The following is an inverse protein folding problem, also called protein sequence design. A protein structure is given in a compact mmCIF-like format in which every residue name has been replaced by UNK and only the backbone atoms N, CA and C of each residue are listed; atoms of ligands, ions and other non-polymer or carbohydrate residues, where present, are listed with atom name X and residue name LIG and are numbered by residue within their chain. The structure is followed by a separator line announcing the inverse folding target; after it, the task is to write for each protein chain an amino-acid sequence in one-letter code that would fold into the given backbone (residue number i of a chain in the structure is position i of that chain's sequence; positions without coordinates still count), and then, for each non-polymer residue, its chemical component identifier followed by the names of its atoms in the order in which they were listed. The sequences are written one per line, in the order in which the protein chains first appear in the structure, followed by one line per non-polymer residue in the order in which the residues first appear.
data_IF_469267009435
#
_entry.id   IF_469267009435
#
_cell.length_a   1.000
_cell.length_b   1.000
_cell.length_c   1.000
_cell.angle_alpha   90.00
_cell.angle_beta   90.00
_cell.angle_gamma   90.00
#
_symmetry.space_group_name_H-M   'P 1'
#
loop_
_entity.id
_entity.type
_entity.pdbx_description
1 polymer ?
#
# COMPACT_ATOMS: atom_id res chain seq x y z
N UNK A 1 5.35 -0.16 14.19
CA UNK A 1 5.56 0.79 14.86
C UNK A 1 4.84 0.60 16.39
N UNK A 2 4.59 -0.91 16.75
CA UNK A 2 3.82 -0.97 18.37
C UNK A 2 2.66 0.75 18.52
N UNK A 3 2.20 1.31 17.26
CA UNK A 3 0.60 1.92 17.85
C UNK A 3 -0.10 1.01 17.68
N UNK A 4 -1.18 1.64 18.68
CA UNK A 4 -2.56 1.01 18.82
C UNK A 4 -3.78 1.94 17.89
N UNK A 5 -5.00 1.25 17.63
CA UNK A 5 -5.79 1.90 16.87
C UNK A 5 -6.23 3.67 17.43
N UNK A 6 -6.08 4.03 18.90
CA UNK A 6 -6.19 5.09 19.13
C UNK A 6 -5.54 6.14 18.28
N UNK A 7 -4.61 6.08 17.90
CA UNK A 7 -2.97 6.63 16.76
C UNK A 7 -4.38 6.77 15.93
N UNK A 8 -5.36 6.59 15.17
CA UNK A 8 -5.62 6.82 13.96
C UNK A 8 -6.78 8.05 14.19
N UNK A 9 -6.28 9.31 13.09
CA UNK A 9 -7.07 10.74 13.43
C UNK A 9 -8.38 9.88 11.63
N UNK A 10 -9.27 10.15 12.37
CA UNK A 10 -10.45 10.06 11.21
C UNK A 10 -10.91 11.76 10.45
N UNK A 11 -10.12 11.96 8.84
CA UNK A 11 -10.48 13.24 8.61
C UNK A 11 -11.42 13.18 7.34
N UNK A 12 -11.94 14.37 6.78
CA UNK A 12 -12.72 14.21 5.73
C UNK A 12 -12.59 13.63 5.40
N UNK A 13 -13.78 12.83 4.44
CA UNK A 13 -14.01 11.76 3.42
C UNK A 13 -13.68 12.81 1.88
N UNK A 14 -12.93 11.88 0.99
CA UNK A 14 -12.81 12.19 -0.57
C UNK A 14 -14.16 12.25 -0.85
N UNK A 15 -14.18 13.52 -1.63
CA UNK A 15 -15.73 13.91 -2.66
C UNK A 15 -15.39 13.27 -3.85
N UNK A 16 -16.44 12.10 -3.97
CA UNK A 16 -16.50 10.91 -5.06
C UNK A 16 -15.64 9.65 -4.41
N UNK A 17 -15.59 9.56 -3.82
CA UNK A 17 -15.16 8.09 -2.73
C UNK A 17 -15.40 6.60 -3.40
N UNK A 18 -14.80 6.01 -4.24
CA UNK A 18 -15.41 4.79 -4.65
C UNK A 18 -15.30 4.04 -3.91
N UNK A 19 -16.37 3.16 -3.57
CA UNK A 19 -16.88 2.22 -2.50
C UNK A 19 -15.77 0.96 -2.51
N UNK A 20 -15.62 0.33 -3.71
CA UNK A 20 -14.86 -0.98 -3.98
C UNK A 20 -14.59 -1.29 -5.18
N UNK A 21 -13.12 -1.45 -5.38
CA UNK A 21 -12.67 -2.16 -6.45
C UNK A 21 -12.34 -3.80 -5.94
N UNK A 22 -12.53 -4.38 -7.52
CA UNK A 22 -12.22 -5.63 -7.89
C UNK A 22 -11.52 -6.42 -8.48
N UNK A 23 -10.94 -7.20 -9.23
CA UNK A 23 -10.42 -7.91 -10.33
C UNK A 23 -10.48 -8.78 -10.14
N UNK A 24 -11.29 -9.61 -11.53
CA UNK A 24 -11.35 -10.93 -11.99
C UNK A 24 -9.62 -11.17 -12.84
N UNK A 25 -8.96 -11.82 -12.11
CA UNK A 25 -7.27 -12.09 -13.46
C UNK A 25 -7.31 -13.41 -13.84
N UNK A 26 -8.94 -14.55 -13.91
CA UNK A 26 -9.02 -15.56 -14.95
C UNK A 26 -8.36 -15.45 -15.82
N UNK A 27 -8.83 -14.35 -16.97
CA UNK A 27 -7.99 -14.27 -18.25
C UNK A 27 -6.41 -14.09 -18.42
N UNK A 28 -5.81 -13.69 -17.44
CA UNK A 28 -4.24 -13.60 -18.43
C UNK A 28 -3.64 -15.08 -17.05
N UNK A 29 -4.07 -15.31 -15.86
CA UNK A 29 -3.91 -16.60 -15.69
C UNK A 29 -4.33 -17.88 -16.98
N UNK A 30 -5.19 -17.80 -17.79
CA UNK A 30 -5.74 -19.18 -18.33
C UNK A 30 -5.13 -19.14 -19.66
N UNK A 31 -4.80 -17.42 -20.16
CA UNK A 31 -4.57 -17.43 -21.63
C UNK A 31 -2.79 -17.61 -21.80
N UNK A 32 -2.38 -16.90 -20.55
CA UNK A 32 -0.68 -16.69 -20.27
C UNK A 32 0.15 -17.50 -19.00
N UNK A 33 -0.56 -18.09 -18.08
CA UNK A 33 -0.29 -18.91 -16.88
C UNK A 33 0.55 -17.80 -16.02
N UNK A 34 0.13 -16.79 -15.48
CA UNK A 34 0.78 -15.66 -14.84
C UNK A 34 -0.55 -15.82 -13.97
N UNK A 35 0.41 -15.56 -12.59
CA UNK A 35 -0.28 -15.46 -11.42
C UNK A 35 1.06 -14.89 -10.08
N UNK A 36 -0.05 -14.60 -9.29
CA UNK A 36 0.31 -13.80 -8.68
C UNK A 36 1.92 -14.29 -7.51
N UNK A 37 2.85 -13.50 -7.76
CA UNK A 37 4.27 -13.92 -7.05
C UNK A 37 3.88 -13.76 -5.52
N UNK A 38 3.38 -12.85 -5.42
CA UNK A 38 3.39 -12.51 -3.58
C UNK A 38 1.34 -12.46 -3.30
N UNK A 39 0.75 -13.46 -2.59
CA UNK A 39 -0.55 -13.62 -2.51
C UNK A 39 -0.76 -13.21 -0.97
N UNK A 40 0.45 -13.12 -0.10
CA UNK A 40 0.00 -12.80 1.34
C UNK A 40 0.42 -11.13 1.65
N UNK A 41 -0.36 -10.59 1.43
CA UNK A 41 -1.06 -9.19 1.54
C UNK A 41 0.00 -8.47 2.81
N UNK A 42 0.09 -9.83 4.22
CA UNK A 42 0.59 -8.77 5.45
C UNK A 42 2.02 -8.97 5.58
N UNK A 43 2.88 -10.08 4.63
CA UNK A 43 4.12 -10.48 4.59
C UNK A 43 4.42 -9.14 3.57
N UNK A 44 3.62 -8.81 2.17
CA UNK A 44 3.85 -7.92 1.08
C UNK A 44 4.35 -6.52 1.77
N UNK A 45 2.94 -6.32 2.99
CA UNK A 45 3.02 -5.01 3.74
C UNK A 45 4.30 -4.71 4.49
N UNK A 46 4.68 -6.09 5.59
CA UNK A 46 5.62 -5.81 6.51
C UNK A 46 6.87 -5.46 5.87
N UNK A 47 7.32 -6.33 4.82
CA UNK A 47 8.63 -5.65 3.37
C UNK A 47 8.34 -4.52 3.16
N UNK A 48 7.34 -3.90 2.83
CA UNK A 48 7.10 -2.16 2.20
C UNK A 48 7.44 -1.22 3.76
N UNK A 49 6.66 -1.64 5.00
CA UNK A 49 7.19 -0.95 6.01
C UNK A 49 8.55 -0.75 6.32
N UNK A 50 9.14 -2.03 6.27
CA UNK A 50 10.44 -2.23 6.09
C UNK A 50 11.41 -0.98 5.61
N UNK A 51 11.00 -1.50 3.87
CA UNK A 51 11.88 -0.39 3.15
C UNK A 51 11.36 0.98 2.94
N UNK A 52 10.42 1.35 3.32
CA UNK A 52 10.16 2.75 3.90
C UNK A 52 10.84 3.41 5.38
N UNK A 53 11.15 2.52 5.98
CA UNK A 53 11.47 2.80 7.23
C UNK A 53 13.22 2.75 7.11
N UNK A 54 13.64 2.23 5.97
CA UNK A 54 15.48 2.43 5.42
C UNK A 54 15.84 3.38 4.65
N UNK A 55 14.47 3.55 4.11
CA UNK A 55 14.80 4.79 2.86
C UNK A 55 14.14 5.77 3.17
N UNK A 56 14.11 6.35 4.12
CA UNK A 56 13.71 7.87 4.74
C UNK A 56 14.22 8.69 3.62
N UNK A 57 15.44 9.27 3.60
CA UNK A 57 16.04 9.92 3.07
C UNK A 57 15.16 10.55 1.44
N UNK A 58 14.76 9.10 0.60
CA UNK A 58 14.36 9.57 -0.33
C UNK A 58 12.96 9.82 0.04
N UNK A 59 11.71 9.38 0.88
CA UNK A 59 10.57 10.51 1.69
C UNK A 59 10.61 12.01 1.74
N UNK A 60 11.37 11.73 2.78
CA UNK A 60 11.53 13.09 3.72
C UNK A 60 11.63 14.04 2.66
N UNK A 61 12.59 14.23 1.64
CA UNK A 61 12.74 15.56 0.48
C UNK A 61 11.46 15.91 -0.36
N UNK A 62 10.26 14.79 -0.15
CA UNK A 62 9.12 15.42 -0.64
C UNK A 62 8.74 15.99 0.50
N UNK A 63 8.05 14.95 1.52
CA UNK A 63 7.44 15.47 2.46
C UNK A 63 7.41 16.89 3.24
N UNK A 64 9.05 17.28 3.46
CA UNK A 64 9.32 18.68 3.87
C UNK A 64 9.73 19.22 3.26
N UNK A 65 10.13 19.14 2.09
CA UNK A 65 10.17 20.22 0.96
C UNK A 65 11.51 20.93 1.08
N UNK A 66 12.79 19.86 1.62
CA UNK A 66 13.94 20.86 1.51
C UNK A 66 14.46 21.12 -0.23
N UNK A 67 14.16 22.32 -0.72
CA UNK A 67 14.87 23.02 -1.51
C UNK A 67 16.60 22.24 -1.79
#
# INVERSE_FOLDING_TARGET
MGKDESSIEYVKDRPGHDRRYAIDWSKIHTELGWSPAYSDLQKGLEKTIEWYTKNQDWWKRVKYGKK
#
